data_IF_763930057282
#
_entry.id   IF_763930057282
#
_cell.length_a   1.000
_cell.length_b   1.000
_cell.length_c   1.000
_cell.angle_alpha   90.00
_cell.angle_beta   90.00
_cell.angle_gamma   90.00
#
_symmetry.space_group_name_H-M   'P 1'
#
loop_
_entity.id
_entity.type
_entity.pdbx_description
1 polymer ?
#
# COMPACT_ATOMS: atom_id res chain seq x y z
N UNK A 1 -13.10 32.31 -37.59
CA UNK A 1 -13.28 32.20 -38.87
C UNK A 1 -12.55 31.98 -39.92
N UNK A 2 -12.88 30.38 -40.15
CA UNK A 2 -11.94 29.92 -41.82
C UNK A 2 -10.08 30.01 -41.82
N UNK A 3 -9.65 29.10 -41.36
CA UNK A 3 -8.55 28.52 -42.18
C UNK A 3 -8.29 27.33 -41.91
N UNK A 4 -9.04 26.39 -42.49
CA UNK A 4 -9.17 25.19 -42.94
C UNK A 4 -8.40 25.32 -44.27
N UNK A 5 -7.61 24.30 -44.84
CA UNK A 5 -6.96 24.09 -45.89
C UNK A 5 -5.20 24.81 -46.44
N UNK A 6 -4.33 23.71 -45.90
CA UNK A 6 -3.53 23.14 -47.02
C UNK A 6 -2.54 22.37 -46.06
N UNK A 7 -2.72 21.12 -45.57
CA UNK A 7 -1.82 20.24 -45.02
C UNK A 7 -2.21 19.48 -45.92
N UNK A 8 -1.91 19.20 -47.70
CA UNK A 8 -1.51 18.33 -48.34
C UNK A 8 -0.18 18.64 -49.28
N UNK A 9 0.48 17.53 -49.13
CA UNK A 9 2.22 17.85 -49.98
C UNK A 9 3.44 18.41 -49.58
N UNK A 10 3.52 18.33 -48.19
CA UNK A 10 5.02 18.48 -47.46
C UNK A 10 5.56 17.13 -48.51
N UNK A 11 6.76 17.06 -49.16
CA UNK A 11 7.24 15.89 -49.20
C UNK A 11 7.93 15.13 -47.89
N UNK A 12 7.43 14.23 -47.89
CA UNK A 12 8.36 13.03 -46.55
C UNK A 12 9.56 13.22 -46.29
N UNK A 13 10.31 13.73 -46.93
CA UNK A 13 11.93 14.36 -46.67
C UNK A 13 11.97 15.12 -45.57
N UNK A 14 11.02 16.40 -45.62
CA UNK A 14 10.82 17.83 -45.03
C UNK A 14 11.07 17.52 -43.61
N UNK A 15 9.99 16.46 -43.34
CA UNK A 15 9.17 16.22 -41.91
C UNK A 15 10.29 15.14 -41.21
N UNK A 16 11.38 14.08 -41.65
CA UNK A 16 12.02 13.83 -41.49
C UNK A 16 13.17 15.02 -40.74
N UNK A 17 13.48 15.76 -41.60
CA UNK A 17 14.75 16.81 -41.56
C UNK A 17 14.51 17.74 -40.35
N UNK A 18 12.98 18.13 -40.12
CA UNK A 18 12.47 18.79 -39.17
C UNK A 18 12.22 18.13 -37.61
N UNK A 19 12.03 16.58 -37.61
CA UNK A 19 12.03 16.13 -36.61
C UNK A 19 13.57 15.74 -35.90
N UNK A 20 14.54 15.53 -36.80
CA UNK A 20 15.80 15.27 -36.07
C UNK A 20 16.38 16.34 -35.72
N UNK A 21 16.02 17.91 -36.50
CA UNK A 21 17.01 19.18 -36.23
C UNK A 21 16.07 19.56 -34.66
N UNK A 22 14.90 19.25 -33.92
CA UNK A 22 13.91 19.25 -32.81
C UNK A 22 14.72 18.48 -32.12
N UNK A 23 14.95 17.49 -32.06
CA UNK A 23 15.72 16.33 -31.63
C UNK A 23 17.19 16.38 -31.21
N UNK A 24 17.62 17.13 -31.91
CA UNK A 24 19.54 17.90 -31.66
C UNK A 24 19.36 18.84 -31.06
N UNK A 25 17.92 19.61 -30.91
CA UNK A 25 18.50 21.22 -29.60
C UNK A 25 17.51 20.66 -28.43
N UNK A 26 16.95 19.54 -28.29
CA UNK A 26 16.40 19.47 -27.46
C UNK A 26 17.18 18.59 -26.12
N UNK A 27 17.84 17.29 -26.49
CA UNK A 27 18.28 16.66 -25.63
C UNK A 27 17.49 15.56 -25.54
N UNK A 28 16.02 15.07 -25.90
CA UNK A 28 15.35 13.76 -26.07
C UNK A 28 16.23 12.61 -26.39
N UNK A 29 16.40 11.87 -25.39
CA UNK A 29 16.60 10.44 -25.93
C UNK A 29 15.48 9.40 -26.34
N UNK A 30 16.18 9.48 -27.65
CA UNK A 30 15.24 8.02 -28.33
C UNK A 30 15.22 6.88 -27.68
N UNK A 31 15.83 6.04 -26.87
CA UNK A 31 15.81 5.51 -26.18
C UNK A 31 14.65 5.35 -25.11
N UNK A 32 14.36 6.65 -24.64
CA UNK A 32 13.47 7.12 -23.78
C UNK A 32 12.15 7.11 -24.13
N UNK A 33 12.36 7.24 -25.68
CA UNK A 33 11.07 8.30 -26.34
C UNK A 33 10.47 6.39 -26.82
N UNK A 34 11.13 5.45 -27.18
CA UNK A 34 10.91 4.23 -27.53
C UNK A 34 10.26 3.44 -26.40
N UNK A 35 10.98 3.61 -25.77
CA UNK A 35 10.66 2.94 -24.30
C UNK A 35 9.22 3.31 -23.94
N UNK A 36 9.32 4.51 -23.97
CA UNK A 36 7.44 4.89 -23.81
C UNK A 36 6.13 4.72 -24.60
N UNK A 37 7.06 4.76 -25.65
CA UNK A 37 6.01 4.19 -27.15
C UNK A 37 5.90 3.22 -27.25
N UNK A 38 6.47 1.94 -26.69
CA UNK A 38 6.17 0.70 -26.03
C UNK A 38 5.65 0.12 -25.40
N UNK A 39 5.84 1.15 -24.35
CA UNK A 39 4.91 0.80 -23.01
C UNK A 39 3.36 1.50 -23.39
N UNK A 40 3.09 1.72 -23.94
CA UNK A 40 2.12 2.72 -24.96
C UNK A 40 1.15 2.02 -25.41
N UNK A 41 2.13 1.50 -26.84
CA UNK A 41 1.66 0.10 -27.69
C UNK A 41 1.33 -1.05 -26.64
N UNK A 42 1.88 -1.24 -25.86
CA UNK A 42 1.66 -2.52 -25.06
C UNK A 42 0.56 -2.12 -24.39
N UNK A 43 0.30 -1.46 -23.83
CA UNK A 43 -1.34 -0.82 -23.05
C UNK A 43 -2.26 -0.54 -23.65
N UNK A 44 -2.09 -0.68 -25.28
CA UNK A 44 -3.29 -0.67 -26.34
C UNK A 44 -3.60 -1.72 -26.40
N UNK A 45 -3.10 -3.28 -26.67
CA UNK A 45 -3.95 -4.68 -26.96
C UNK A 45 -4.03 -5.32 -25.53
N UNK A 46 -4.43 -4.52 -24.54
CA UNK A 46 -4.31 -5.30 -23.48
C UNK A 46 -6.01 -5.47 -23.29
N UNK A 47 -6.01 -6.21 -22.76
CA UNK A 47 -7.35 -7.06 -23.13
C UNK A 47 -8.25 -7.56 -21.74
N UNK A 48 -7.03 -8.29 -20.61
CA UNK A 48 -7.53 -9.19 -20.11
C UNK A 48 -6.32 -8.63 -18.87
N UNK A 49 -7.02 -8.55 -18.11
CA UNK A 49 -6.11 -8.38 -16.30
C UNK A 49 -6.44 -8.93 -15.34
N UNK A 50 -5.21 -9.29 -14.62
CA UNK A 50 -4.94 -10.28 -13.42
C UNK A 50 -4.18 -10.05 -12.43
N UNK A 51 -4.73 -10.10 -11.63
CA UNK A 51 -4.24 -9.72 -10.11
C UNK A 51 -3.54 -10.99 -8.89
N UNK A 52 -2.47 -10.62 -8.67
CA UNK A 52 -1.96 -11.92 -7.57
C UNK A 52 -1.73 -11.04 -6.39
N UNK A 53 -2.31 -10.93 -4.85
CA UNK A 53 -1.21 -10.30 -4.10
C UNK A 53 -1.21 -11.38 -2.93
N UNK A 54 -0.18 -10.44 -2.62
CA UNK A 54 0.44 -11.65 -1.36
C UNK A 54 1.33 -10.83 -0.29
N UNK A 55 1.81 -11.25 0.46
CA UNK A 55 2.35 -10.18 1.66
C UNK A 55 3.98 -10.50 1.91
N UNK A 56 4.55 -9.70 2.13
CA UNK A 56 5.90 -9.97 2.29
C UNK A 56 6.41 -10.49 3.58
N UNK A 57 7.32 -11.43 3.33
CA UNK A 57 8.05 -12.31 4.47
C UNK A 57 9.17 -11.69 4.77
N UNK A 58 9.18 -12.53 6.23
CA UNK A 58 10.91 -11.99 7.06
C UNK A 58 10.68 -10.32 7.50
N UNK A 59 11.57 -10.12 8.65
CA UNK A 59 11.67 -8.79 8.89
C UNK A 59 13.08 -8.36 8.76
N UNK A 60 12.82 -6.74 8.65
CA UNK A 60 13.88 -5.89 8.41
C UNK A 60 14.89 -5.33 9.62
N UNK A 61 16.15 -4.44 9.69
CA UNK A 61 16.76 -4.03 10.90
C UNK A 61 15.54 -3.18 11.57
N UNK A 62 14.84 -3.02 11.41
CA UNK A 62 13.90 -1.70 12.03
C UNK A 62 12.57 -1.86 11.94
N UNK A 63 12.47 -3.08 10.87
CA UNK A 63 11.13 -3.19 10.38
C UNK A 63 10.51 -4.53 10.55
N UNK A 64 9.42 -4.91 11.80
CA UNK A 64 8.61 -6.32 11.83
C UNK A 64 7.83 -5.85 10.88
N UNK A 65 7.52 -7.40 9.89
CA UNK A 65 6.38 -7.69 9.15
C UNK A 65 5.42 -8.89 9.63
N UNK A 66 3.91 -8.17 9.74
CA UNK A 66 3.40 -8.67 10.23
C UNK A 66 3.18 -10.50 10.29
N UNK A 67 3.27 -11.21 11.22
CA UNK A 67 3.30 -12.77 11.08
C UNK A 67 2.23 -13.33 11.80
N UNK A 68 1.47 -14.42 11.87
CA UNK A 68 0.50 -15.01 12.80
C UNK A 68 1.16 -15.71 13.93
N UNK A 69 2.70 -16.00 13.28
CA UNK A 69 3.33 -17.08 14.21
C UNK A 69 4.78 -15.92 14.64
N UNK A 70 4.61 -14.57 14.66
CA UNK A 70 5.80 -14.02 15.41
C UNK A 70 4.93 -12.24 16.09
N UNK A 71 4.61 -12.58 17.74
CA UNK A 71 3.54 -11.15 18.32
C UNK A 71 4.79 -10.32 18.11
N UNK A 72 4.03 -9.10 18.23
CA UNK A 72 5.10 -8.05 18.91
C UNK A 72 5.77 -8.48 20.54
N UNK A 73 7.01 -8.49 20.92
CA UNK A 73 7.59 -8.33 22.26
C UNK A 73 7.61 -6.78 22.85
N UNK A 74 8.25 -6.61 24.03
CA UNK A 74 8.65 -5.57 24.49
C UNK A 74 10.42 -5.30 23.66
N UNK A 75 11.03 -5.87 22.77
CA UNK A 75 12.11 -5.38 22.48
C UNK A 75 11.93 -5.38 21.13
N UNK A 76 11.12 -5.03 20.74
CA UNK A 76 10.80 -4.26 19.34
C UNK A 76 10.68 -2.91 19.72
N UNK A 77 10.23 -2.65 20.95
CA UNK A 77 10.18 -1.16 20.98
C UNK A 77 11.31 -0.91 21.57
N UNK A 78 11.56 -0.05 20.17
CA UNK A 78 13.77 0.52 20.63
C UNK A 78 13.14 1.87 20.30
N UNK A 79 11.91 2.77 19.88
CA UNK A 79 12.31 4.18 20.50
C UNK A 79 12.51 4.68 21.66
N UNK A 80 12.30 6.05 21.37
CA UNK A 80 12.17 6.66 23.01
C UNK A 80 11.07 7.27 22.93
N UNK A 81 10.54 7.34 24.56
CA UNK A 81 9.25 7.67 24.94
C UNK A 81 9.73 9.16 24.71
N UNK A 82 8.59 9.98 24.27
CA UNK A 82 8.49 11.16 24.38
C UNK A 82 8.24 11.69 25.80
N UNK A 83 9.19 12.59 26.42
CA UNK A 83 9.08 12.90 27.87
C UNK A 83 7.48 13.33 28.55
N UNK A 84 6.82 14.31 27.33
CA UNK A 84 5.01 15.36 28.15
C UNK A 84 4.21 14.35 27.06
N UNK A 85 4.77 12.68 26.59
CA UNK A 85 3.58 12.03 26.66
C UNK A 85 2.55 11.79 27.48
N UNK A 86 1.37 11.71 27.13
CA UNK A 86 0.24 11.37 28.01
C UNK A 86 0.02 9.89 28.08
N UNK A 87 0.60 9.21 27.13
CA UNK A 87 0.39 7.95 27.03
C UNK A 87 1.35 6.74 27.20
N UNK A 88 1.36 5.68 27.85
CA UNK A 88 2.23 5.07 28.54
C UNK A 88 3.03 4.18 27.21
N UNK A 89 2.29 3.82 26.29
CA UNK A 89 3.12 3.02 25.35
C UNK A 89 2.63 3.48 23.72
N UNK A 90 3.35 3.70 22.54
CA UNK A 90 3.13 3.37 21.54
C UNK A 90 3.57 2.58 20.15
N UNK A 91 2.76 1.86 19.28
CA UNK A 91 3.10 0.68 18.53
C UNK A 91 2.69 1.67 17.28
N UNK A 92 3.46 2.14 16.43
CA UNK A 92 3.69 2.75 15.35
C UNK A 92 3.47 1.60 13.98
N UNK A 93 1.96 0.98 13.39
CA UNK A 93 1.73 0.23 12.88
C UNK A 93 1.20 0.79 11.38
N UNK A 94 1.45 0.26 10.43
CA UNK A 94 1.20 0.67 9.13
C UNK A 94 0.86 -0.43 8.16
N UNK A 95 0.34 -0.12 6.74
CA UNK A 95 0.72 -0.72 5.78
C UNK A 95 0.96 -0.13 4.75
N UNK A 96 1.92 -0.71 3.33
CA UNK A 96 1.97 -0.87 2.10
C UNK A 96 2.04 -1.51 1.30
N UNK A 97 2.59 -0.95 0.00
CA UNK A 97 2.25 -2.00 -1.15
C UNK A 97 3.68 -2.00 -2.09
N UNK A 98 3.97 -2.95 -2.57
CA UNK A 98 5.07 -2.57 -3.59
C UNK A 98 4.29 -3.32 -5.24
N UNK A 99 4.46 -3.15 -6.48
CA UNK A 99 3.65 -3.49 -7.50
C UNK A 99 4.33 -4.01 -8.67
N UNK A 100 4.60 -4.90 -9.16
CA UNK A 100 4.92 -5.14 -10.34
C UNK A 100 3.74 -5.77 -11.86
N UNK A 101 3.96 -4.97 -12.63
CA UNK A 101 3.25 -5.87 -13.75
C UNK A 101 4.11 -5.95 -15.08
N UNK A 102 3.82 -7.43 -15.31
CA UNK A 102 3.98 -8.28 -16.05
C UNK A 102 2.94 -8.40 -17.55
N UNK A 103 3.53 -8.14 -18.46
CA UNK A 103 2.68 -8.10 -19.63
C UNK A 103 2.74 -9.45 -20.85
N UNK A 104 2.06 -10.58 -20.97
CA UNK A 104 1.79 -11.72 -21.82
C UNK A 104 0.98 -11.93 -22.96
N UNK A 105 1.11 -11.74 -23.96
CA UNK A 105 -0.04 -11.56 -25.39
C UNK A 105 -0.74 -10.16 -24.61
N UNK A 106 -2.15 -10.36 -24.56
CA UNK A 106 -2.94 -9.45 -24.53
C UNK A 106 -3.53 -9.22 -22.82
N UNK A 107 -2.59 -10.09 -21.84
CA UNK A 107 -3.19 -9.73 -20.70
C UNK A 107 -1.86 -9.15 -19.82
N UNK A 108 -2.59 -8.41 -18.69
CA UNK A 108 -1.63 -7.45 -18.01
C UNK A 108 -1.76 -8.42 -16.53
N UNK A 109 -0.38 -9.07 -16.22
CA UNK A 109 -0.32 -9.42 -15.16
C UNK A 109 0.30 -8.78 -13.72
N UNK A 110 -1.06 -8.07 -12.75
CA UNK A 110 -0.52 -7.53 -11.67
C UNK A 110 0.33 -8.02 -10.79
N UNK A 111 1.17 -8.05 -10.04
CA UNK A 111 1.63 -9.08 -8.95
C UNK A 111 1.72 -7.60 -7.96
N UNK A 112 0.71 -7.29 -6.44
CA UNK A 112 1.22 -7.25 -5.46
C UNK A 112 1.56 -7.45 -4.26
N UNK A 113 2.53 -7.43 -3.58
CA UNK A 113 3.36 -7.54 -2.53
C UNK A 113 2.80 -6.65 -0.97
N UNK A 114 1.89 -6.56 -0.30
CA UNK A 114 1.75 -5.86 0.44
C UNK A 114 2.29 -6.12 1.51
N UNK A 115 2.63 -4.74 2.41
CA UNK A 115 3.90 -4.58 3.49
C UNK A 115 3.17 -4.17 4.78
N UNK A 116 2.80 -5.49 5.61
CA UNK A 116 2.14 -4.85 6.72
C UNK A 116 2.90 -4.94 8.03
N UNK A 117 3.31 -3.80 8.43
CA UNK A 117 4.54 -3.28 9.42
C UNK A 117 4.40 -2.71 10.60
N UNK A 118 5.12 -2.90 11.64
CA UNK A 118 5.75 -2.00 12.53
C UNK A 118 7.07 -1.57 12.83
N UNK A 119 6.98 -0.16 12.71
CA UNK A 119 8.40 0.49 12.66
C UNK A 119 8.98 0.45 14.73
N UNK A 120 10.41 -0.36 14.84
CA UNK A 120 10.78 -0.56 15.74
C UNK A 120 11.34 0.87 16.25
N UNK A 121 11.97 1.97 16.00
CA UNK A 121 12.61 2.84 16.05
C UNK A 121 11.31 3.87 16.52
N UNK A 122 10.20 3.83 15.60
CA UNK A 122 9.00 4.52 15.88
C UNK A 122 8.21 4.56 17.20
N UNK A 123 8.14 3.01 17.55
CA UNK A 123 7.27 2.51 18.93
C UNK A 123 8.49 2.45 19.75
N UNK A 124 7.31 2.91 21.27
CA UNK A 124 7.90 2.78 22.25
C UNK A 124 7.31 2.87 23.27
N UNK A 125 7.82 1.97 24.83
CA UNK A 125 7.14 2.06 26.11
C UNK A 125 8.09 2.49 27.12
N UNK A 126 7.25 3.15 28.11
CA UNK A 126 7.85 3.82 29.48
C UNK A 126 7.94 2.45 30.44
N UNK A 127 9.40 2.46 31.20
CA UNK A 127 10.06 1.48 31.81
C UNK A 127 8.74 0.92 32.48
N UNK A 128 7.81 1.88 33.27
CA UNK A 128 7.26 1.46 34.13
C UNK A 128 5.93 1.31 33.78
N UNK A 129 5.78 0.91 32.71
CA UNK A 129 4.70 0.69 31.67
C UNK A 129 4.34 -0.70 31.19
N UNK A 130 5.20 -1.13 30.95
CA UNK A 130 5.67 -3.11 30.52
C UNK A 130 4.70 -3.49 31.21
N UNK A 131 3.99 -4.46 30.79
CA UNK A 131 2.88 -5.48 31.04
C UNK A 131 2.71 -6.63 29.78
N UNK A 132 1.94 -7.30 29.98
CA UNK A 132 1.54 -8.34 28.82
C UNK A 132 0.26 -7.66 28.68
N UNK A 133 -0.52 -6.94 29.29
CA UNK A 133 -2.27 -6.41 29.13
C UNK A 133 -2.09 -5.08 27.77
N UNK A 134 -0.68 -4.25 28.78
CA UNK A 134 -0.04 -3.26 27.33
C UNK A 134 0.02 -3.68 26.47
N UNK A 135 1.17 -4.89 26.04
CA UNK A 135 1.27 -5.67 25.02
C UNK A 135 0.19 -6.12 24.17
N UNK A 136 -0.24 -6.38 24.87
CA UNK A 136 -1.35 -6.70 24.31
C UNK A 136 -2.53 -5.64 23.54
N UNK A 137 -2.45 -4.44 24.09
CA UNK A 137 -3.16 -3.39 23.30
C UNK A 137 -2.55 -2.89 22.04
N UNK A 138 -1.32 -2.72 22.38
CA UNK A 138 -0.49 -2.65 21.01
C UNK A 138 0.12 -2.98 20.13
N UNK A 139 -0.21 -4.70 20.43
CA UNK A 139 -0.25 -5.84 19.44
C UNK A 139 -1.91 -5.62 18.52
N UNK A 140 -2.81 -5.18 19.43
CA UNK A 140 -4.21 -5.49 18.97
C UNK A 140 -4.23 -4.41 17.16
N UNK A 141 -3.69 -3.30 17.94
CA UNK A 141 -3.14 -2.27 17.13
C UNK A 141 -3.10 -2.82 15.41
N UNK A 142 -1.65 -3.79 15.68
CA UNK A 142 -0.89 -4.08 14.55
C UNK A 142 -2.00 -5.21 14.07
N UNK A 143 -2.58 -6.08 14.37
CA UNK A 143 -3.55 -7.08 14.14
C UNK A 143 -4.76 -6.23 12.87
N UNK A 144 -5.57 -5.16 13.67
CA UNK A 144 -6.32 -4.10 13.41
C UNK A 144 -5.66 -3.78 11.59
N UNK A 145 -4.51 -3.17 11.59
CA UNK A 145 -3.62 -3.31 10.38
C UNK A 145 -3.52 -4.15 9.74
N UNK A 146 -2.99 -5.33 10.36
CA UNK A 146 -3.27 -6.96 9.44
C UNK A 146 -4.91 -6.91 8.61
N UNK A 147 -5.99 -7.04 9.66
CA UNK A 147 -7.29 -7.10 9.22
C UNK A 147 -7.55 -6.03 7.64
N UNK A 148 -6.99 -4.64 7.87
CA UNK A 148 -7.64 -3.97 7.18
C UNK A 148 -6.89 -4.22 5.46
N UNK A 149 -5.28 -5.05 5.94
CA UNK A 149 -5.37 -5.24 4.41
C UNK A 149 -5.72 -6.77 3.78
N UNK A 150 -6.07 -7.42 4.91
CA UNK A 150 -6.77 -8.53 4.20
C UNK A 150 -8.38 -7.98 3.43
N UNK A 151 -9.17 -7.65 4.20
CA UNK A 151 -9.80 -6.98 3.67
C UNK A 151 -9.40 -5.76 2.25
N UNK A 152 -8.79 -5.52 2.03
CA UNK A 152 -7.80 -4.66 0.72
C UNK A 152 -7.93 -5.70 -0.25
N UNK A 153 -7.21 -6.64 0.20
CA UNK A 153 -6.52 -8.10 -0.61
C UNK A 153 -7.74 -9.10 -1.56
N UNK A 154 -8.68 -8.75 -0.24
CA UNK A 154 -9.81 -9.38 -0.33
C UNK A 154 -10.94 -8.66 -1.95
N UNK A 155 -10.88 -7.48 -1.67
CA UNK A 155 -11.41 -5.87 -2.80
C UNK A 155 -10.42 -6.38 -3.76
N UNK A 156 -9.27 -5.67 -3.95
CA UNK A 156 -8.47 -5.94 -5.07
C UNK A 156 -8.48 -7.54 -5.63
N UNK A 157 -9.09 -8.49 -5.19
CA UNK A 157 -9.02 -10.12 -6.13
C UNK A 157 -10.76 -9.94 -6.50
N UNK A 158 -11.65 -9.15 -5.99
CA UNK A 158 -12.84 -9.10 -6.89
C UNK A 158 -13.35 -8.10 -7.96
N UNK A 159 -12.03 -6.94 -7.61
CA UNK A 159 -12.59 -5.93 -8.29
C UNK A 159 -12.09 -5.97 -10.04
N UNK A 160 -13.03 -5.62 -11.59
CA UNK A 160 -12.54 -5.38 -12.81
C UNK A 160 -11.59 -4.28 -12.75
N UNK A 161 -10.47 -4.84 -13.41
CA UNK A 161 -9.41 -4.14 -13.43
C UNK A 161 -9.69 -3.63 -15.16
N UNK A 162 -8.91 -2.30 -15.27
CA UNK A 162 -8.63 -2.27 -16.85
C UNK A 162 -8.05 -1.73 -16.95
N UNK A 163 -7.49 -0.45 -18.14
CA UNK A 163 -6.38 0.46 -18.55
C UNK A 163 -6.22 1.29 -17.35
N UNK A 164 -7.08 1.47 -16.32
CA UNK A 164 -6.37 2.90 -15.18
C UNK A 164 -6.34 1.60 -14.08
N UNK A 165 -6.01 0.26 -13.97
CA UNK A 165 -5.32 -0.57 -12.83
C UNK A 165 -4.81 0.52 -12.02
N UNK A 166 -4.00 0.85 -12.43
CA UNK A 166 -2.94 1.73 -11.05
C UNK A 166 -3.86 2.96 -10.34
N UNK A 167 -4.88 3.60 -11.08
CA UNK A 167 -5.67 4.39 -10.23
C UNK A 167 -6.55 3.65 -9.45
N UNK A 168 -7.18 2.59 -10.03
CA UNK A 168 -8.20 1.69 -9.04
C UNK A 168 -7.28 1.02 -8.07
N UNK A 169 -6.49 0.74 -8.28
CA UNK A 169 -5.42 0.16 -7.10
C UNK A 169 -5.15 0.80 -6.03
N UNK A 170 -4.40 2.01 -6.37
CA UNK A 170 -4.54 3.61 -5.45
C UNK A 170 -5.90 4.14 -4.85
N UNK A 171 -6.91 3.88 -5.66
CA UNK A 171 -8.04 4.64 -4.90
C UNK A 171 -8.36 3.25 -3.44
N UNK A 172 -8.55 2.31 -3.99
CA UNK A 172 -8.66 0.98 -2.94
C UNK A 172 -7.47 1.08 -1.80
N UNK A 173 -6.16 1.58 -1.82
CA UNK A 173 -5.66 1.59 -0.55
C UNK A 173 -5.80 2.71 -0.23
N UNK A 174 -5.93 4.19 -0.53
CA UNK A 174 -6.65 5.34 0.07
C UNK A 174 -7.69 4.89 1.03
N UNK A 175 -8.87 4.40 0.34
CA UNK A 175 -9.70 4.20 1.18
C UNK A 175 -9.38 3.03 2.37
N UNK A 176 -8.74 1.95 2.47
CA UNK A 176 -8.17 1.26 3.09
C UNK A 176 -7.29 1.80 3.93
N UNK A 177 -6.61 2.74 4.14
CA UNK A 177 -5.77 3.52 5.13
C UNK A 177 -6.88 4.44 6.22
N UNK A 178 -7.85 5.06 5.10
CA UNK A 178 -8.85 5.63 6.00
C UNK A 178 -9.63 4.61 6.94
N UNK A 179 -10.06 3.35 6.04
CA UNK A 179 -10.17 2.45 7.25
C UNK A 179 -9.75 2.01 8.24
N UNK A 180 -8.63 2.08 8.10
CA UNK A 180 -8.02 1.52 9.43
C UNK A 180 -7.66 2.86 10.32
N UNK A 181 -6.84 4.09 10.22
CA UNK A 181 -7.06 5.04 10.99
C UNK A 181 -8.61 5.15 11.82
N UNK A 182 -9.80 4.98 11.05
CA UNK A 182 -10.90 4.87 11.74
C UNK A 182 -11.15 4.24 12.84
N UNK A 183 -10.97 2.90 12.50
CA UNK A 183 -11.00 1.90 12.76
C UNK A 183 -9.88 1.80 14.49
N UNK A 184 -8.85 2.36 14.03
CA UNK A 184 -7.68 2.45 15.56
C UNK A 184 -8.08 3.32 16.53
N UNK A 185 -8.54 4.61 15.89
CA UNK A 185 -9.33 5.47 16.54
C UNK A 185 -10.63 5.34 17.73
N UNK A 186 -11.25 4.39 16.97
CA UNK A 186 -12.61 3.94 17.60
C UNK A 186 -12.22 2.63 18.98
N UNK A 187 -11.26 1.97 18.27
CA UNK A 187 -10.21 0.95 19.44
C UNK A 187 -9.52 2.10 20.59
N UNK A 188 -8.94 2.95 20.36
CA UNK A 188 -8.42 3.73 21.38
C UNK A 188 -9.38 4.69 22.54
N UNK A 189 -10.69 4.97 21.79
CA UNK A 189 -11.61 5.82 22.14
C UNK A 189 -12.34 4.92 22.80
N UNK A 190 -13.14 3.80 22.32
CA UNK A 190 -13.86 2.74 23.02
C UNK A 190 -13.08 1.78 24.97
N UNK A 191 -11.76 1.88 24.41
CA UNK A 191 -10.64 0.90 25.36
C UNK A 191 -10.34 2.19 26.00
N UNK A 192 -10.51 3.51 25.95
CA UNK A 192 -9.77 4.90 26.70
C UNK A 192 -8.26 4.72 27.10
N UNK A 193 -7.51 4.47 25.52
CA UNK A 193 -6.60 3.87 25.26
C UNK A 193 -6.05 2.56 26.23
N UNK A 194 -6.66 1.71 26.37
CA UNK A 194 -6.80 0.23 26.80
C UNK A 194 -6.29 1.04 28.69
N UNK A 195 -7.16 1.55 29.29
CA UNK A 195 -7.41 2.08 29.87
C UNK A 195 -8.79 0.74 30.68
N UNK A 196 -10.02 0.81 29.89
CA UNK A 196 -10.77 -0.11 29.78
C UNK A 196 -11.21 -1.77 29.25
N UNK A 197 -10.68 -2.54 30.75
CA UNK A 197 -10.32 -3.50 29.95
C UNK A 197 -11.47 -4.87 29.47
N UNK A 198 -12.65 -4.47 29.80
CA UNK A 198 -13.88 -5.53 29.23
C UNK A 198 -14.09 -4.87 28.06
N UNK A 199 -13.47 -3.60 27.10
CA UNK A 199 -13.48 -3.25 26.12
C UNK A 199 -12.81 -3.53 24.90
N UNK A 200 -11.14 -3.64 25.49
CA UNK A 200 -10.14 -4.61 24.95
C UNK A 200 -10.71 -5.85 24.69
N UNK A 201 -11.03 -6.28 25.62
CA UNK A 201 -11.17 -8.07 25.83
C UNK A 201 -12.17 -8.42 24.20
N UNK A 202 -13.35 -7.23 24.76
CA UNK A 202 -14.28 -7.40 23.18
C UNK A 202 -13.72 -7.16 22.01
N UNK A 203 -12.61 -6.34 22.03
CA UNK A 203 -12.26 -5.56 20.52
C UNK A 203 -11.19 -7.12 20.32
N UNK A 204 -10.32 -7.50 21.18
CA UNK A 204 -9.72 -8.84 20.58
C UNK A 204 -10.69 -9.93 20.29
N UNK A 205 -11.70 -10.26 20.64
CA UNK A 205 -12.64 -11.25 20.23
C UNK A 205 -13.16 -10.86 18.63
N UNK A 206 -13.55 -9.33 18.29
CA UNK A 206 -14.44 -9.18 17.40
C UNK A 206 -13.28 -9.45 15.99
N UNK A 207 -11.88 -8.30 16.70
CA UNK A 207 -10.59 -8.37 15.50
C UNK A 207 -10.38 -10.30 14.89
N UNK A 208 -10.66 -11.12 15.94
CA UNK A 208 -10.12 -12.26 15.80
C UNK A 208 -11.33 -12.76 15.06
N UNK A 209 -12.54 -12.25 15.33
CA UNK A 209 -13.74 -13.38 14.38
C UNK A 209 -13.70 -12.57 12.97
N UNK A 210 -13.28 -10.91 12.27
CA UNK A 210 -13.83 -10.34 11.80
C UNK A 210 -11.94 -11.38 10.65
N UNK A 211 -10.93 -11.55 11.20
CA UNK A 211 -10.23 -12.29 10.27
C UNK A 211 -10.54 -13.64 10.37
N UNK A 212 -11.21 -14.04 11.02
CA UNK A 212 -11.55 -15.83 10.89
C UNK A 212 -12.40 -15.66 9.28
N UNK A 213 -13.42 -14.85 9.23
CA UNK A 213 -14.50 -14.07 8.07
C UNK A 213 -13.58 -14.40 6.77
N UNK A 214 -12.63 -13.33 7.00
CA UNK A 214 -12.17 -12.99 5.93
C UNK A 214 -11.44 -14.08 4.96
N UNK A 215 -11.11 -15.66 6.46
CA UNK A 215 -10.42 -16.49 5.44
C UNK A 215 -11.27 -18.10 4.88
N UNK A 216 -12.29 -17.58 5.05
CA UNK A 216 -13.81 -18.62 4.54
C UNK A 216 -14.04 -18.31 2.87
#
# INVERSE_FOLDING_TARGET
MLLEKNVRNIPFKGILFLIIIVFELTGFDLQQVNAQVNKIKKAIDVKHYTITVSNRKGNSQDTVYYSKQHQLTWDDFRGTPRAESAYSAAAFTGFGYNGEVKYRGDTAIINIVMDVYFIQSYSWVRVDAKSDYALAHEQLHFDITYLITERLKKRLREIELDSDFDSIIQYQYLQSYREMNRLQERYDNETRHGIVVSEQLRWQTLVKNWLEEIHQ
#
